data_IF_214439097967
#
_entry.id   IF_214439097967
#
_cell.length_a   1.000
_cell.length_b   1.000
_cell.length_c   1.000
_cell.angle_alpha   90.00
_cell.angle_beta   90.00
_cell.angle_gamma   90.00
#
_symmetry.space_group_name_H-M   'P 1'
#
loop_
_entity.id
_entity.type
_entity.pdbx_description
1 polymer ?
#
# COMPACT_ATOMS: atom_id res chain seq x y z
N UNK A 1 59.89 17.80 -7.47
CA UNK A 1 60.71 16.54 -6.39
C UNK A 1 59.48 15.66 -5.90
N UNK A 2 59.19 16.22 -5.18
CA UNK A 2 57.86 15.09 -4.34
C UNK A 2 56.78 14.03 -5.10
N UNK A 3 56.91 13.97 -6.32
CA UNK A 3 55.96 12.94 -7.03
C UNK A 3 56.98 11.46 -7.67
N UNK A 4 58.46 11.51 -7.59
CA UNK A 4 59.13 10.58 -7.38
C UNK A 4 58.97 9.95 -6.14
N UNK A 5 59.53 10.76 -5.05
CA UNK A 5 59.79 10.34 -3.69
C UNK A 5 58.13 9.46 -3.37
N UNK A 6 56.96 9.90 -4.17
CA UNK A 6 55.42 9.42 -3.79
C UNK A 6 55.74 7.61 -4.52
N UNK A 7 56.47 7.58 -5.47
CA UNK A 7 56.86 6.30 -6.56
C UNK A 7 57.27 5.82 -5.73
N UNK A 8 58.41 6.38 -5.58
CA UNK A 8 59.69 5.02 -4.71
C UNK A 8 58.94 4.46 -3.15
N UNK A 9 57.79 5.55 -2.37
CA UNK A 9 57.60 4.78 -1.43
C UNK A 9 56.08 3.80 -2.08
N UNK A 10 55.54 3.97 -2.81
CA UNK A 10 54.62 3.42 -3.29
C UNK A 10 54.88 1.89 -3.70
N UNK A 11 55.99 2.02 -4.64
CA UNK A 11 57.04 0.43 -4.66
C UNK A 11 57.48 -0.10 -3.92
N UNK A 12 57.74 0.39 -2.82
CA UNK A 12 58.22 -0.11 -1.39
C UNK A 12 57.50 -0.85 -0.65
N UNK A 13 56.07 0.02 -0.46
CA UNK A 13 54.78 -1.00 0.10
C UNK A 13 53.66 -1.66 -0.72
N UNK A 14 54.68 -1.81 -1.81
CA UNK A 14 53.64 -2.36 -3.12
C UNK A 14 54.37 -4.05 -2.89
N UNK A 15 55.89 -3.83 -2.77
CA UNK A 15 56.43 -5.20 -2.55
C UNK A 15 56.31 -5.62 -0.97
N UNK A 16 56.26 -5.25 0.12
CA UNK A 16 55.58 -5.24 1.76
C UNK A 16 54.58 -5.99 1.70
N UNK A 17 53.26 -5.90 0.98
CA UNK A 17 51.83 -5.92 1.00
C UNK A 17 52.10 -7.02 0.12
N UNK A 18 52.90 -7.50 -0.87
CA UNK A 18 52.50 -8.63 -1.88
C UNK A 18 52.18 -9.96 -1.78
N UNK A 19 52.64 -10.36 -0.72
CA UNK A 19 52.07 -11.34 0.41
C UNK A 19 51.07 -11.61 1.10
N UNK A 20 49.70 -9.99 1.52
CA UNK A 20 49.46 -9.69 2.15
C UNK A 20 47.93 -9.90 1.11
N UNK A 21 47.44 -10.78 0.42
CA UNK A 21 46.36 -10.99 -0.01
C UNK A 21 45.24 -10.97 0.71
N UNK A 22 44.43 -9.58 0.29
CA UNK A 22 42.99 -9.31 1.21
C UNK A 22 42.00 -9.92 0.46
N UNK A 23 41.52 -10.80 0.91
CA UNK A 23 40.48 -11.90 0.41
C UNK A 23 39.29 -11.19 0.45
N UNK A 24 39.04 -9.82 1.27
CA UNK A 24 37.56 -9.35 1.85
C UNK A 24 37.47 -8.03 1.32
N UNK A 25 38.09 -7.64 0.43
CA UNK A 25 38.27 -6.75 -0.58
C UNK A 25 36.62 -6.43 -1.10
N UNK A 26 36.01 -7.51 -1.50
CA UNK A 26 34.93 -7.42 -2.02
C UNK A 26 33.51 -7.53 -1.44
N UNK A 27 33.72 -8.11 0.05
CA UNK A 27 32.73 -8.05 0.94
C UNK A 27 32.83 -6.66 2.11
N UNK A 28 33.90 -6.41 1.97
CA UNK A 28 33.70 -5.01 2.60
C UNK A 28 33.33 -3.63 1.32
N UNK A 29 33.50 -3.69 0.34
CA UNK A 29 33.05 -2.72 -0.48
C UNK A 29 31.50 -3.21 -0.68
N UNK A 30 31.30 -4.54 -0.77
CA UNK A 30 29.48 -5.05 -0.91
C UNK A 30 28.89 -4.08 0.52
N UNK A 31 29.68 -4.08 1.61
CA UNK A 31 29.08 -3.69 2.82
C UNK A 31 29.35 -1.70 3.11
N UNK A 32 29.66 -1.37 2.35
CA UNK A 32 30.48 0.01 2.52
C UNK A 32 29.66 0.53 1.66
N UNK A 33 29.16 -0.02 0.20
CA UNK A 33 28.80 1.39 -0.75
C UNK A 33 27.88 -0.01 -1.84
N UNK A 34 26.61 -0.51 -1.09
CA UNK A 34 26.08 -1.11 -1.81
C UNK A 34 25.51 -0.55 -2.74
N UNK A 35 25.75 -1.49 -4.30
CA UNK A 35 25.84 -0.76 -5.90
C UNK A 35 24.24 -1.04 -6.15
N UNK A 36 23.30 -1.83 -5.21
CA UNK A 36 21.55 -1.46 -5.72
C UNK A 36 21.00 -1.27 -5.76
N UNK A 37 19.49 -0.76 -5.54
CA UNK A 37 18.61 -0.55 -4.62
C UNK A 37 17.98 -1.78 -4.25
N UNK A 38 18.27 -2.91 -5.34
CA UNK A 38 17.55 -4.47 -5.03
C UNK A 38 18.31 -4.42 -3.88
N UNK A 39 19.94 -4.30 -3.55
CA UNK A 39 20.77 -5.03 -1.75
C UNK A 39 20.33 -4.44 -1.33
N UNK A 40 20.26 -2.77 -1.33
CA UNK A 40 19.42 -1.93 -0.13
C UNK A 40 18.20 -2.96 0.22
N UNK A 41 16.99 -2.93 0.09
CA UNK A 41 15.98 -3.75 0.10
C UNK A 41 16.06 -5.34 0.66
N UNK A 42 17.44 -5.97 -0.10
CA UNK A 42 17.37 -7.34 0.57
C UNK A 42 17.82 -6.93 2.28
N UNK A 43 18.64 -6.30 1.78
CA UNK A 43 19.81 -5.88 3.23
C UNK A 43 18.43 -5.46 4.62
N UNK A 44 17.31 -4.24 3.87
CA UNK A 44 16.22 -4.08 5.01
C UNK A 44 15.49 -5.63 5.08
N UNK A 45 14.93 -6.05 4.37
CA UNK A 45 14.71 -7.37 4.91
C UNK A 45 15.85 -8.38 5.51
N UNK A 46 16.58 -8.65 5.61
CA UNK A 46 17.71 -9.05 6.28
C UNK A 46 18.16 -8.60 7.39
N UNK A 47 18.08 -7.08 7.82
CA UNK A 47 17.99 -6.46 8.98
C UNK A 47 17.04 -6.25 9.76
N UNK A 48 16.82 -7.51 10.81
CA UNK A 48 15.79 -7.94 12.11
C UNK A 48 14.84 -6.56 12.30
N UNK A 49 13.70 -6.54 11.23
CA UNK A 49 12.26 -6.41 11.32
C UNK A 49 12.03 -6.04 12.65
N UNK A 50 12.14 -5.76 13.56
CA UNK A 50 11.14 -5.89 14.72
C UNK A 50 9.80 -5.06 14.21
N UNK A 51 9.26 -5.65 13.71
CA UNK A 51 8.17 -4.75 13.56
C UNK A 51 6.95 -4.94 14.50
N UNK A 52 6.55 -4.00 15.40
CA UNK A 52 5.70 -4.43 16.64
C UNK A 52 4.64 -4.84 16.09
N UNK A 53 4.17 -5.93 16.31
CA UNK A 53 2.99 -6.99 15.66
C UNK A 53 1.70 -5.96 15.96
N UNK A 54 1.76 -5.55 17.02
CA UNK A 54 0.39 -4.60 17.46
C UNK A 54 -0.11 -3.80 16.00
N UNK A 55 1.02 -2.75 15.90
CA UNK A 55 0.45 -1.29 14.84
C UNK A 55 0.54 -2.52 13.20
N UNK A 56 0.95 -3.55 12.94
CA UNK A 56 0.72 -3.99 11.55
C UNK A 56 -0.41 -4.51 11.55
N UNK A 57 -1.10 -5.67 12.57
CA UNK A 57 -2.19 -5.89 12.88
C UNK A 57 -3.51 -5.06 13.10
N UNK A 58 -3.40 -3.70 13.68
CA UNK A 58 -4.39 -2.87 13.65
C UNK A 58 -4.16 -2.62 11.93
N UNK A 59 -3.36 -1.88 11.31
CA UNK A 59 -2.90 -1.16 9.95
C UNK A 59 -3.80 -2.48 8.99
N UNK A 60 -3.64 -3.48 8.97
CA UNK A 60 -3.99 -4.22 7.95
C UNK A 60 -5.49 -4.64 8.29
N UNK A 61 -6.11 -4.65 9.41
CA UNK A 61 -7.49 -5.04 10.03
C UNK A 61 -8.16 -3.65 9.47
N UNK A 62 -7.68 -2.27 9.40
CA UNK A 62 -8.17 -0.98 9.18
C UNK A 62 -8.47 -1.42 7.38
N UNK A 63 -7.28 -1.77 6.55
CA UNK A 63 -7.20 -1.60 5.30
C UNK A 63 -8.31 -2.55 4.91
N UNK A 64 -8.41 -3.75 5.22
CA UNK A 64 -9.28 -4.42 4.95
C UNK A 64 -10.96 -4.35 5.46
N UNK A 65 -10.98 -3.59 6.62
CA UNK A 65 -12.33 -3.15 7.00
C UNK A 65 -12.68 -2.20 5.81
N UNK A 66 -11.87 -1.13 5.49
CA UNK A 66 -12.18 -0.41 4.67
C UNK A 66 -12.30 -0.73 2.89
N UNK A 67 -11.75 -2.04 2.48
CA UNK A 67 -12.00 -2.67 1.12
C UNK A 67 -13.76 -3.82 1.27
N UNK A 68 -13.61 -4.26 2.58
CA UNK A 68 -15.06 -4.91 2.75
C UNK A 68 -16.35 -3.77 2.47
N UNK A 69 -16.45 -2.79 3.28
CA UNK A 69 -17.40 -1.87 3.43
C UNK A 69 -17.76 -1.54 1.85
N UNK A 70 -16.89 -1.25 1.06
CA UNK A 70 -16.95 -1.06 -0.72
C UNK A 70 -18.14 -1.70 -1.07
N UNK A 71 -17.92 -3.24 -0.83
CA UNK A 71 -17.91 -4.01 -1.94
C UNK A 71 -19.53 -4.63 -1.38
N UNK A 72 -19.81 -4.34 0.24
CA UNK A 72 -21.10 -4.20 0.62
C UNK A 72 -22.18 -2.99 0.02
N UNK A 73 -21.20 -1.76 -0.19
CA UNK A 73 -22.29 -1.11 -0.17
C UNK A 73 -22.64 -1.16 -2.08
N UNK A 74 -21.70 -1.80 -3.07
CA UNK A 74 -21.93 -1.58 -4.47
C UNK A 74 -23.29 -2.72 -4.12
N UNK A 75 -22.85 -3.99 -3.31
CA UNK A 75 -24.55 -4.65 -3.70
C UNK A 75 -25.64 -4.54 -3.10
N UNK A 76 -25.50 -3.53 -2.50
CA UNK A 76 -26.76 -3.18 -2.02
C UNK A 76 -27.52 -1.74 -3.20
N UNK A 77 -27.02 -1.21 -3.68
CA UNK A 77 -27.30 0.02 -4.71
C UNK A 77 -27.98 -0.77 -6.05
N UNK A 78 -27.04 -1.67 -6.23
CA UNK A 78 -27.79 -2.65 -7.65
C UNK A 78 -29.65 -3.21 -7.54
N UNK A 79 -29.72 -3.74 -6.64
CA UNK A 79 -30.82 -4.29 -6.01
C UNK A 79 -31.90 -3.31 -6.10
N UNK A 80 -31.83 -2.30 -5.48
CA UNK A 80 -32.49 -1.16 -5.56
C UNK A 80 -32.90 -0.13 -6.55
N UNK A 81 -32.01 -0.04 -7.20
CA UNK A 81 -32.62 1.42 -8.07
C UNK A 81 -32.74 0.80 -9.25
N UNK A 82 -32.40 -0.36 -10.02
CA UNK A 82 -32.77 -1.15 -11.14
C UNK A 82 -34.36 -1.10 -11.72
N UNK A 83 -35.30 -1.07 -10.87
CA UNK A 83 -36.87 -1.34 -11.52
C UNK A 83 -37.68 0.28 -10.89
N UNK A 84 -37.02 1.56 -10.40
CA UNK A 84 -38.35 2.75 -9.70
C UNK A 84 -38.40 3.31 -11.14
N UNK A 85 -39.91 2.79 -11.32
CA UNK A 85 -40.68 4.16 -12.27
C UNK A 85 -40.93 5.32 -11.59
N UNK A 86 -41.10 6.41 -12.77
CA UNK A 86 -41.26 7.45 -12.01
C UNK A 86 -43.00 8.13 -12.68
N UNK A 87 -43.48 8.19 -11.98
CA UNK A 87 -44.88 8.58 -12.34
C UNK A 87 -44.81 10.09 -12.82
N UNK A 88 -46.23 10.64 -13.13
CA UNK A 88 -46.47 12.06 -13.09
C UNK A 88 -47.78 12.03 -12.78
N UNK A 89 -48.37 12.61 -11.37
CA UNK A 89 -49.93 12.89 -11.10
C UNK A 89 -49.74 14.54 -10.73
N UNK A 90 -51.12 14.64 -11.26
CA UNK A 90 -51.90 16.21 -10.77
C UNK A 90 -50.29 17.34 -10.94
N UNK A 91 -49.43 17.39 -12.41
CA UNK A 91 -48.42 17.59 -12.71
C UNK A 91 -47.57 17.62 -11.40
N UNK A 92 -46.86 16.84 -10.77
CA UNK A 92 -45.83 16.46 -10.11
C UNK A 92 -45.41 15.18 -10.12
N UNK A 93 -43.89 15.30 -10.14
CA UNK A 93 -43.63 14.05 -10.74
C UNK A 93 -43.31 13.18 -8.99
N UNK A 94 -43.36 11.78 -9.07
CA UNK A 94 -43.34 11.17 -8.10
C UNK A 94 -42.29 10.06 -7.90
N UNK A 95 -41.85 9.57 -7.22
CA UNK A 95 -41.51 7.83 -7.22
C UNK A 95 -43.06 7.00 -7.03
N UNK A 96 -42.99 5.66 -7.95
CA UNK A 96 -44.33 5.16 -7.69
C UNK A 96 -44.45 4.28 -6.08
N UNK A 97 -43.05 3.64 -6.20
CA UNK A 97 -43.32 3.07 -5.30
C UNK A 97 -43.56 3.81 -3.70
N UNK A 98 -43.27 4.78 -3.61
CA UNK A 98 -43.89 5.81 -2.81
C UNK A 98 -44.55 6.46 -2.71
N UNK A 99 -45.31 6.59 -3.75
CA UNK A 99 -46.93 7.16 -3.98
C UNK A 99 -48.04 6.24 -3.49
N UNK A 100 -47.83 4.80 -3.92
CA UNK A 100 -48.22 3.49 -3.81
C UNK A 100 -48.08 3.37 -2.34
N UNK A 101 -47.33 3.56 -1.64
CA UNK A 101 -46.87 3.48 0.12
C UNK A 101 -48.33 4.51 0.81
N UNK A 102 -48.01 5.90 0.36
CA UNK A 102 -48.58 6.76 1.04
C UNK A 102 -49.93 6.75 0.69
N UNK A 103 -50.73 6.25 -0.28
CA UNK A 103 -51.94 6.02 -1.10
C UNK A 103 -52.78 4.95 0.16
N UNK A 104 -51.48 4.08 -0.13
CA UNK A 104 -52.29 2.35 1.16
C UNK A 104 -52.02 2.92 2.37
N UNK A 105 -51.58 3.87 2.85
CA UNK A 105 -51.35 4.26 4.33
C UNK A 105 -52.57 5.07 4.27
N UNK A 106 -53.32 5.92 3.33
CA UNK A 106 -54.13 6.93 3.51
C UNK A 106 -55.77 6.39 3.51
N UNK A 107 -55.68 5.17 2.82
CA UNK A 107 -57.01 4.19 2.61
C UNK A 107 -56.93 3.27 3.83
N UNK A 108 -56.45 2.76 4.27
CA UNK A 108 -55.95 2.27 5.26
C UNK A 108 -56.65 3.04 6.65
N UNK A 109 -56.07 3.92 6.88
CA UNK A 109 -56.51 5.07 7.55
C UNK A 109 -57.95 5.80 7.55
N UNK A 110 -58.30 5.74 6.49
CA UNK A 110 -59.88 6.33 6.15
C UNK A 110 -60.48 4.91 6.42
N UNK A 111 -60.68 3.56 6.43
CA UNK A 111 -61.01 2.85 6.97
C UNK A 111 -61.40 2.06 8.31
N UNK A 112 -61.01 3.46 9.35
CA UNK A 112 -61.10 2.80 10.76
C UNK A 112 -62.12 4.22 11.69
#
# INVERSE_FOLDING_TARGET
>A
MQHKEKQAVRERLDNELKDLHFTGCEKVLQKTHPKSFTEKLSSFWNKEIELPILPVVVATMLILSTISLRVDRDNVVITTQADREIIRIAGYTYWKDDYERVVKEHESKSEN
#
